data_IF_223552149162
#
_entry.id   IF_223552149162
#
_cell.length_a   1.000
_cell.length_b   1.000
_cell.length_c   1.000
_cell.angle_alpha   90.00
_cell.angle_beta   90.00
_cell.angle_gamma   90.00
#
_symmetry.space_group_name_H-M   'P 1'
#
loop_
_entity.id
_entity.type
_entity.pdbx_description
1 polymer ?
#
# COMPACT_ATOMS: atom_id res chain seq x y z
N UNK A 1 -22.26 -7.31 -8.21
CA UNK A 1 -21.35 -6.70 -8.16
C UNK A 1 -20.75 -6.74 -9.40
N UNK A 2 -20.08 -6.30 -9.97
CA UNK A 2 -19.21 -6.27 -11.39
C UNK A 2 -18.09 -6.86 -11.30
N UNK A 3 -17.81 -8.34 -11.83
CA UNK A 3 -16.29 -8.88 -12.82
C UNK A 3 -15.78 -8.09 -12.23
N UNK A 4 -15.58 -6.69 -13.29
CA UNK A 4 -14.67 -5.95 -13.39
C UNK A 4 -14.31 -5.17 -12.33
N UNK A 5 -14.56 -4.44 -11.38
CA UNK A 5 -14.63 -3.82 -10.67
C UNK A 5 -13.40 -5.46 -9.62
N UNK A 6 -13.88 -6.51 -9.20
CA UNK A 6 -13.09 -7.58 -8.34
C UNK A 6 -11.76 -7.35 -9.28
N UNK A 7 -11.84 -7.56 -10.45
CA UNK A 7 -10.44 -8.02 -11.04
C UNK A 7 -9.32 -6.87 -11.17
N UNK A 8 -9.72 -5.34 -10.56
CA UNK A 8 -9.29 -4.23 -10.68
C UNK A 8 -8.73 -4.62 -9.45
N UNK A 9 -9.56 -4.66 -8.17
CA UNK A 9 -9.23 -4.82 -6.93
C UNK A 9 -8.35 -5.76 -6.65
N UNK A 10 -7.63 -6.82 -7.51
CA UNK A 10 -6.93 -7.77 -7.54
C UNK A 10 -5.17 -7.07 -7.41
N UNK A 11 -5.65 -5.67 -8.20
CA UNK A 11 -4.27 -5.26 -8.51
C UNK A 11 -3.71 -4.61 -7.62
N UNK A 12 -4.26 -4.37 -6.38
CA UNK A 12 -3.76 -3.37 -5.05
C UNK A 12 -2.93 -4.46 -4.32
N UNK A 13 -1.39 -4.52 -4.21
CA UNK A 13 -0.94 -5.24 -2.74
C UNK A 13 0.27 -4.21 -2.40
N UNK A 14 0.58 -4.34 -1.15
CA UNK A 14 0.63 -3.30 0.09
C UNK A 14 2.08 -2.67 0.16
N UNK A 15 2.74 -1.71 0.21
CA UNK A 15 3.97 -1.01 0.89
C UNK A 15 3.61 0.50 1.69
N UNK A 16 4.15 0.67 3.27
CA UNK A 16 3.92 1.07 4.61
C UNK A 16 5.07 2.17 5.06
N UNK A 17 4.58 2.77 6.38
CA UNK A 17 4.53 3.30 7.29
C UNK A 17 5.58 4.03 8.25
N UNK A 18 5.75 5.30 8.80
CA UNK A 18 6.55 6.02 9.25
C UNK A 18 7.33 5.26 10.59
N UNK A 19 8.33 5.75 11.26
CA UNK A 19 9.01 4.69 12.79
C UNK A 19 7.73 5.43 14.09
N UNK A 20 7.14 4.23 14.08
CA UNK A 20 6.57 4.15 15.00
C UNK A 20 7.89 4.72 16.60
N UNK A 21 7.82 5.64 17.37
CA UNK A 21 8.13 5.95 18.79
C UNK A 21 8.75 4.45 19.17
N UNK A 22 9.71 4.23 19.70
CA UNK A 22 10.33 3.26 20.29
C UNK A 22 9.34 2.57 21.10
N UNK A 23 8.87 1.35 20.86
CA UNK A 23 7.78 0.71 21.06
C UNK A 23 8.01 0.05 22.71
N UNK A 24 7.66 0.98 23.57
CA UNK A 24 8.24 0.01 24.94
C UNK A 24 7.66 -1.37 24.80
N UNK A 25 8.32 -2.65 25.08
CA UNK A 25 7.81 -3.75 24.75
C UNK A 25 7.10 -3.87 26.82
N UNK A 26 5.68 -4.33 26.51
CA UNK A 26 5.16 -4.52 27.92
C UNK A 26 5.52 -5.91 28.34
N UNK A 27 5.56 -5.61 29.69
CA UNK A 27 6.15 -6.69 30.84
C UNK A 27 5.45 -7.77 30.10
N UNK A 28 4.44 -8.45 30.07
CA UNK A 28 4.33 -10.02 28.92
C UNK A 28 4.39 -10.02 27.90
N UNK A 29 4.76 -9.29 27.01
CA UNK A 29 5.67 -9.43 25.58
C UNK A 29 7.36 -9.51 26.08
N UNK A 30 7.98 -8.74 27.22
CA UNK A 30 8.96 -9.19 27.64
C UNK A 30 9.24 -10.70 28.28
N UNK A 31 8.40 -10.89 28.91
CA UNK A 31 8.32 -12.21 29.82
C UNK A 31 8.47 -13.55 28.32
N UNK A 32 7.43 -13.27 27.59
CA UNK A 32 7.54 -14.36 26.29
C UNK A 32 8.41 -14.31 25.40
N UNK A 33 8.82 -12.81 25.15
CA UNK A 33 10.35 -13.33 24.71
C UNK A 33 11.93 -13.78 25.56
N UNK A 34 11.51 -13.73 26.81
CA UNK A 34 12.78 -14.28 27.60
C UNK A 34 12.44 -16.05 27.36
N UNK A 35 10.95 -16.56 27.75
CA UNK A 35 10.82 -17.92 27.45
C UNK A 35 11.12 -18.59 26.31
N UNK A 36 11.40 -17.59 25.08
CA UNK A 36 11.12 -18.33 23.91
C UNK A 36 13.01 -17.82 23.49
N UNK A 37 13.66 -17.30 24.46
CA UNK A 37 15.27 -16.81 24.38
C UNK A 37 15.58 -18.18 25.10
N UNK A 38 15.00 -18.31 26.07
CA UNK A 38 15.61 -19.70 27.24
C UNK A 38 15.05 -21.00 26.44
N UNK A 39 14.59 -21.69 25.26
CA UNK A 39 14.35 -22.35 25.04
C UNK A 39 15.07 -22.96 24.45
N UNK A 40 15.64 -24.13 24.72
CA UNK A 40 16.58 -24.70 23.84
C UNK A 40 16.64 -25.49 22.47
N UNK A 41 15.17 -25.76 22.06
CA UNK A 41 14.59 -26.69 20.68
C UNK A 41 13.36 -25.48 20.10
N UNK A 42 13.29 -25.16 19.13
CA UNK A 42 12.08 -24.54 18.86
C UNK A 42 12.05 -25.39 18.07
N UNK A 43 10.66 -26.02 17.61
CA UNK A 43 9.84 -27.16 17.65
C UNK A 43 8.56 -26.75 17.40
N UNK A 44 7.00 -27.42 16.41
CA UNK A 44 6.00 -27.14 16.70
C UNK A 44 5.49 -26.98 18.51
N UNK A 45 6.27 -28.10 19.07
CA UNK A 45 5.26 -28.09 20.23
C UNK A 45 5.32 -27.12 21.11
N UNK A 46 6.85 -26.45 21.30
CA UNK A 46 7.38 -25.36 22.09
C UNK A 46 6.54 -24.37 21.36
N UNK A 47 6.40 -23.69 20.37
CA UNK A 47 5.73 -22.86 19.87
C UNK A 47 4.32 -23.02 20.13
N UNK A 48 3.67 -24.21 20.08
CA UNK A 48 1.86 -24.11 20.50
C UNK A 48 1.89 -23.86 22.01
N UNK A 49 2.90 -24.71 22.83
CA UNK A 49 2.95 -24.21 24.65
C UNK A 49 3.38 -22.65 24.52
N UNK A 50 4.56 -21.88 24.04
CA UNK A 50 4.48 -20.49 24.06
C UNK A 50 3.07 -19.89 23.74
N UNK A 51 2.49 -19.92 22.77
CA UNK A 51 1.20 -19.13 22.01
C UNK A 51 0.28 -19.50 23.14
N UNK A 52 -0.02 -20.50 23.76
CA UNK A 52 -1.22 -20.87 24.74
C UNK A 52 -0.75 -19.81 25.69
N UNK A 53 0.22 -19.87 26.45
CA UNK A 53 0.24 -18.72 27.50
C UNK A 53 0.67 -17.48 27.45
N UNK A 54 1.33 -17.57 26.60
CA UNK A 54 1.76 -15.86 26.05
C UNK A 54 1.40 -15.81 24.73
N UNK A 55 -0.16 -15.52 24.32
CA UNK A 55 -0.75 -15.21 22.84
C UNK A 55 0.33 -13.94 22.22
N UNK A 56 0.32 -12.98 23.13
CA UNK A 56 1.18 -11.99 22.97
C UNK A 56 2.56 -11.62 22.28
N UNK A 57 3.03 -12.74 22.37
CA UNK A 57 4.31 -13.84 21.44
C UNK A 57 4.17 -13.28 19.97
N UNK A 58 3.21 -14.14 19.86
CA UNK A 58 2.54 -14.00 17.97
C UNK A 58 2.45 -12.94 16.93
N UNK A 59 2.63 -11.98 17.21
CA UNK A 59 3.39 -11.11 16.45
C UNK A 59 4.83 -10.91 15.95
N UNK A 60 5.22 -11.04 17.21
CA UNK A 60 7.07 -11.53 16.73
C UNK A 60 7.48 -13.02 16.07
N UNK A 61 6.80 -13.76 16.45
CA UNK A 61 7.58 -15.18 15.71
C UNK A 61 6.79 -15.08 14.36
N UNK A 62 5.45 -14.26 13.72
CA UNK A 62 5.21 -14.41 12.82
C UNK A 62 6.31 -12.76 12.03
N UNK A 63 6.85 -12.36 12.16
CA UNK A 63 7.44 -11.33 11.79
C UNK A 63 9.13 -11.57 11.30
N UNK A 64 9.12 -13.11 12.26
CA UNK A 64 10.36 -14.09 11.61
C UNK A 64 10.02 -14.35 10.05
N UNK A 65 8.53 -14.69 9.55
CA UNK A 65 8.03 -14.98 8.06
C UNK A 65 7.93 -13.79 7.11
N UNK A 66 8.15 -12.40 7.94
CA UNK A 66 7.97 -11.77 7.21
C UNK A 66 5.87 -10.91 7.30
N UNK A 67 5.22 -11.48 8.13
CA UNK A 67 4.10 -10.97 8.47
C UNK A 67 4.26 -9.99 9.41
N UNK A 68 2.96 -8.89 8.71
CA UNK A 68 2.83 -7.82 10.13
C UNK A 68 1.69 -8.52 10.75
N UNK A 69 1.30 -7.37 11.60
CA UNK A 69 0.07 -7.42 12.51
C UNK A 69 -1.38 -7.63 11.70
N UNK A 70 -1.40 -6.49 10.81
CA UNK A 70 -2.47 -6.23 10.35
C UNK A 70 -2.66 -7.27 8.87
N UNK A 71 -1.43 -8.07 8.43
CA UNK A 71 -1.55 -9.17 7.61
C UNK A 71 -1.78 -10.27 8.27
N UNK A 72 -1.17 -10.68 9.52
CA UNK A 72 -1.93 -11.50 10.22
C UNK A 72 -3.13 -11.63 10.79
N UNK A 73 -3.85 -10.58 11.06
CA UNK A 73 -5.06 -10.40 10.93
C UNK A 73 -6.39 -10.89 9.82
N UNK A 74 -5.87 -10.77 8.69
CA UNK A 74 -6.02 -10.97 7.09
C UNK A 74 -5.90 -12.09 7.30
N UNK A 75 -4.82 -12.75 7.10
CA UNK A 75 -4.36 -14.47 7.02
C UNK A 75 -5.12 -15.75 7.80
N UNK A 76 -5.49 -15.00 9.54
CA UNK A 76 -6.39 -15.51 10.36
C UNK A 76 -7.50 -15.88 9.82
N UNK A 77 -7.94 -14.54 9.01
CA UNK A 77 -9.81 -14.23 8.81
C UNK A 77 -9.71 -14.89 7.38
N UNK A 78 -8.80 -15.38 7.00
CA UNK A 78 -8.86 -16.35 5.19
C UNK A 78 -8.77 -17.99 5.95
N UNK A 79 -7.76 -18.38 6.31
CA UNK A 79 -7.42 -19.44 7.35
C UNK A 79 -8.11 -20.16 7.72
N UNK A 80 -8.71 -19.49 9.18
CA UNK A 80 -9.42 -19.92 10.05
C UNK A 80 -10.69 -19.25 10.39
N UNK A 81 -11.07 -18.41 9.93
CA UNK A 81 -11.95 -17.59 9.71
C UNK A 81 -12.47 -16.43 11.23
N UNK A 82 -10.90 -16.50 11.84
CA UNK A 82 -11.01 -15.88 12.97
C UNK A 82 -10.62 -14.22 13.00
N UNK A 83 -10.81 -13.07 13.09
CA UNK A 83 -10.15 -11.70 13.47
C UNK A 83 -9.30 -11.17 14.06
N UNK A 84 -9.06 -12.23 15.18
CA UNK A 84 -6.96 -12.06 15.79
C UNK A 84 -6.88 -13.27 16.53
N UNK A 85 -5.52 -13.43 17.02
CA UNK A 85 -5.18 -14.96 17.10
C UNK A 85 -5.09 -14.87 18.63
N UNK A 86 -5.65 -14.08 19.53
CA UNK A 86 -5.48 -14.18 21.12
C UNK A 86 -6.65 -15.01 21.81
N UNK A 87 -7.42 -14.74 20.77
CA UNK A 87 -9.02 -16.41 21.57
C UNK A 87 -8.38 -17.71 21.12
N UNK A 88 -8.31 -17.37 19.36
CA UNK A 88 -7.69 -19.00 18.52
C UNK A 88 -6.68 -19.54 19.53
N UNK A 89 -5.28 -18.64 19.78
CA UNK A 89 -4.55 -19.24 20.71
C UNK A 89 -4.43 -20.00 22.08
N UNK A 90 -5.92 -19.26 23.19
CA UNK A 90 -6.07 -20.07 23.88
C UNK A 90 -6.88 -21.02 23.71
N UNK A 91 -7.59 -21.91 22.53
CA UNK A 91 -8.86 -22.54 22.28
C UNK A 91 -8.04 -23.49 21.60
N UNK A 92 -7.37 -23.40 20.56
CA UNK A 92 -7.17 -24.38 19.31
C UNK A 92 -5.65 -24.21 19.43
N UNK A 93 -4.51 -23.35 20.04
CA UNK A 93 -2.88 -23.25 19.48
C UNK A 93 -2.43 -23.89 18.61
N UNK A 94 -2.40 -25.32 18.99
CA UNK A 94 -1.89 -26.46 18.39
C UNK A 94 -2.63 -25.99 16.63
N UNK A 95 -3.84 -26.11 15.95
CA UNK A 95 -4.44 -25.70 15.01
C UNK A 95 -3.76 -23.99 14.50
N UNK A 96 -3.60 -23.44 15.15
CA UNK A 96 -3.05 -22.08 14.79
C UNK A 96 -1.43 -22.14 14.50
N UNK A 97 -0.62 -23.10 15.67
CA UNK A 97 0.71 -23.00 14.89
C UNK A 97 0.27 -23.88 13.81
N UNK A 98 0.12 -25.09 13.70
CA UNK A 98 0.08 -25.91 12.11
C UNK A 98 -0.31 -25.27 11.20
N UNK A 99 -1.60 -24.42 11.05
CA UNK A 99 -1.84 -23.25 9.93
C UNK A 99 -0.76 -22.37 9.76
N UNK A 100 -0.11 -22.01 10.59
CA UNK A 100 0.72 -20.85 10.27
C UNK A 100 1.45 -21.41 9.32
N UNK A 101 2.12 -22.54 10.21
CA UNK A 101 3.69 -23.68 9.72
C UNK A 101 3.59 -24.07 8.41
N UNK A 102 2.36 -24.76 7.72
CA UNK A 102 1.64 -25.14 6.69
C UNK A 102 2.09 -24.13 5.74
N UNK A 103 1.70 -22.95 6.12
CA UNK A 103 1.49 -22.26 5.03
C UNK A 103 2.63 -21.15 4.74
N UNK A 104 3.47 -20.76 5.87
CA UNK A 104 4.41 -20.09 6.24
C UNK A 104 5.81 -20.55 6.09
N UNK A 105 6.12 -21.67 6.55
CA UNK A 105 7.36 -22.47 7.26
C UNK A 105 7.51 -21.53 8.41
N UNK A 106 6.81 -21.18 9.26
CA UNK A 106 6.80 -20.37 10.74
C UNK A 106 7.70 -21.10 11.58
N UNK A 107 7.96 -22.24 11.94
CA UNK A 107 8.31 -23.51 13.04
C UNK A 107 10.07 -23.14 12.43
N UNK A 108 10.28 -23.36 11.17
CA UNK A 108 11.79 -23.53 10.97
C UNK A 108 12.47 -22.18 10.56
N UNK A 109 11.29 -21.06 10.33
CA UNK A 109 11.71 -19.80 10.22
C UNK A 109 12.56 -18.99 11.86
N UNK A 110 11.56 -19.70 12.37
CA UNK A 110 11.30 -19.14 14.19
C UNK A 110 12.97 -19.89 14.36
N UNK A 111 12.67 -20.79 14.05
CA UNK A 111 14.00 -22.00 14.80
C UNK A 111 15.60 -21.45 14.06
N UNK A 112 15.25 -21.25 13.10
CA UNK A 112 16.31 -20.42 11.70
C UNK A 112 16.90 -19.44 12.97
N UNK A 113 16.15 -18.27 13.20
CA UNK A 113 16.53 -17.29 13.51
C UNK A 113 16.75 -17.50 14.90
N UNK A 114 16.63 -18.11 15.74
CA UNK A 114 16.62 -18.35 17.20
C UNK A 114 18.19 -18.79 16.85
N UNK A 115 18.54 -19.76 16.48
CA UNK A 115 19.75 -20.32 16.53
C UNK A 115 20.96 -19.30 15.87
N UNK A 116 20.62 -18.28 15.31
CA UNK A 116 21.49 -17.13 14.61
C UNK A 116 21.85 -16.31 15.77
N UNK A 117 23.39 -16.13 15.58
CA UNK A 117 24.43 -15.68 16.33
C UNK A 117 24.53 -14.07 15.53
N UNK A 118 23.48 -13.25 16.17
CA UNK A 118 23.29 -12.08 15.30
C UNK A 118 24.69 -10.74 15.43
N UNK A 119 25.20 -10.72 15.22
CA UNK A 119 26.58 -9.46 14.78
C UNK A 119 25.86 -8.01 14.68
N UNK A 120 26.62 -7.08 15.46
CA UNK A 120 26.27 -5.57 15.20
C UNK A 120 25.95 -5.23 13.83
N UNK A 121 26.77 -5.93 12.89
CA UNK A 121 26.45 -5.25 11.49
C UNK A 121 25.29 -6.18 10.86
N UNK A 122 24.64 -7.37 11.59
CA UNK A 122 23.22 -7.58 11.08
C UNK A 122 22.19 -7.01 11.63
N UNK A 123 22.57 -6.78 12.64
CA UNK A 123 21.59 -5.48 13.47
C UNK A 123 21.20 -4.15 12.75
N UNK A 124 22.38 -3.62 12.09
CA UNK A 124 22.57 -2.64 11.14
C UNK A 124 21.41 -2.66 9.80
N UNK A 125 21.90 -3.93 9.21
CA UNK A 125 21.58 -4.16 8.27
C UNK A 125 20.08 -4.32 8.00
N UNK A 126 19.48 -4.90 9.29
CA UNK A 126 18.15 -4.98 9.69
C UNK A 126 17.69 -3.75 9.94
N UNK A 127 17.78 -2.63 10.90
CA UNK A 127 17.78 -1.72 11.00
C UNK A 127 17.37 -0.58 9.56
N UNK A 128 18.75 -1.29 9.05
CA UNK A 128 18.75 -0.03 7.19
C UNK A 128 17.49 -0.59 6.74
N UNK A 129 17.18 -2.03 6.69
CA UNK A 129 16.36 -2.58 5.65
C UNK A 129 14.90 -2.02 6.45
N UNK A 130 14.49 -2.02 7.68
CA UNK A 130 13.50 -1.61 8.67
C UNK A 130 13.20 -0.01 8.48
N UNK A 131 14.70 0.99 8.16
CA UNK A 131 14.01 2.28 8.50
C UNK A 131 13.76 3.06 6.55
N UNK A 132 14.75 1.77 5.89
CA UNK A 132 14.12 1.95 4.49
C UNK A 132 12.51 2.15 4.09
N UNK A 133 11.85 0.71 5.22
CA UNK A 133 10.20 0.29 5.34
C UNK A 133 9.72 1.44 5.80
N UNK A 134 10.02 2.24 6.79
CA UNK A 134 10.07 3.25 7.80
C UNK A 134 9.80 4.90 6.99
N UNK A 135 11.03 5.26 6.01
CA UNK A 135 11.05 6.53 5.65
C UNK A 135 10.21 6.50 4.39
N UNK A 136 9.49 5.69 3.89
CA UNK A 136 8.81 5.15 2.99
C UNK A 136 7.55 5.93 3.11
N UNK A 137 6.80 6.35 3.94
CA UNK A 137 5.86 5.71 4.76
C UNK A 137 4.97 6.44 5.77
N UNK A 138 5.32 7.80 5.95
CA UNK A 138 3.96 8.84 6.43
C UNK A 138 4.49 10.08 6.07
N UNK A 139 5.34 10.47 5.30
CA UNK A 139 5.26 11.49 4.69
C UNK A 139 5.57 11.14 2.94
N UNK A 140 6.08 9.95 2.57
CA UNK A 140 6.82 9.65 1.18
C UNK A 140 5.55 8.75 0.35
N UNK A 141 4.91 7.99 0.80
CA UNK A 141 3.98 7.41 -0.54
C UNK A 141 3.35 8.38 -1.67
N UNK A 142 2.64 9.20 -0.99
CA UNK A 142 2.15 10.63 -2.20
C UNK A 142 3.23 11.37 -2.50
N UNK A 143 4.39 11.61 -2.13
CA UNK A 143 5.57 12.57 -3.11
C UNK A 143 6.07 11.40 -3.78
N UNK A 144 6.33 9.88 -3.40
CA UNK A 144 6.95 9.15 -4.24
C UNK A 144 5.78 8.56 -5.47
N UNK A 145 4.72 8.22 -5.29
CA UNK A 145 3.74 8.10 -6.49
C UNK A 145 4.03 9.16 -7.31
N UNK A 146 3.65 10.68 -7.06
CA UNK A 146 3.93 12.11 -7.93
C UNK A 146 5.55 11.47 -8.48
N UNK A 147 6.47 11.50 -7.52
CA UNK A 147 7.82 11.41 -8.44
C UNK A 147 7.94 10.25 -9.40
N UNK A 148 7.18 8.97 -8.69
CA UNK A 148 7.19 8.25 -10.43
C UNK A 148 6.31 8.14 -11.56
N UNK A 149 5.35 9.14 -11.32
CA UNK A 149 4.48 9.30 -12.20
C UNK A 149 5.14 10.74 -13.35
N UNK A 150 6.33 11.41 -11.85
CA UNK A 150 6.95 12.56 -13.10
C UNK A 150 8.19 11.98 -13.61
N UNK A 151 8.55 10.91 -13.32
CA UNK A 151 9.68 10.11 -13.42
C UNK A 151 9.51 9.36 -15.02
N UNK A 152 7.70 9.07 -15.14
CA UNK A 152 7.61 8.18 -16.23
C UNK A 152 7.22 9.75 -17.30
N UNK A 153 6.68 10.73 -16.66
CA UNK A 153 6.60 12.16 -17.90
C UNK A 153 7.54 12.55 -18.35
N UNK A 154 8.54 12.68 -17.47
CA UNK A 154 9.88 13.01 -17.84
C UNK A 154 10.91 12.50 -18.75
N UNK A 155 10.65 10.51 -18.86
CA UNK A 155 10.74 9.79 -19.33
C UNK A 155 10.34 10.56 -21.57
N UNK A 156 9.80 10.98 -21.58
CA UNK A 156 9.22 11.25 -22.95
C UNK A 156 9.57 12.80 -23.17
N UNK A 157 10.40 13.40 -22.74
CA UNK A 157 10.65 14.70 -23.22
C UNK A 157 9.84 15.48 -23.78
N UNK A 158 8.74 15.44 -22.68
CA UNK A 158 7.74 16.53 -23.02
C UNK A 158 8.05 18.12 -22.43
N UNK A 159 7.48 19.06 -22.83
CA UNK A 159 6.90 19.83 -21.86
C UNK A 159 6.27 19.80 -20.69
N UNK A 160 5.48 19.44 -19.15
CA UNK A 160 5.01 19.66 -18.26
C UNK A 160 5.31 20.57 -17.13
N UNK A 161 3.71 20.72 -16.48
CA UNK A 161 4.04 20.96 -14.86
C UNK A 161 3.42 20.61 -14.08
N UNK A 162 4.13 20.40 -12.69
CA UNK A 162 3.81 19.89 -11.76
C UNK A 162 2.63 20.63 -10.99
N UNK A 163 1.73 20.27 -9.70
CA UNK A 163 1.22 20.66 -9.07
C UNK A 163 0.88 22.38 -9.92
N UNK A 164 -0.06 22.07 -11.11
CA UNK A 164 -1.19 23.74 -11.09
C UNK A 164 -2.30 23.21 -11.00
N UNK A 165 -2.61 24.41 -11.98
CA UNK A 165 -4.35 24.35 -12.10
C UNK A 165 -4.54 24.13 -13.66
N UNK A 166 -5.62 23.68 -14.39
CA UNK A 166 -5.83 23.83 -15.70
C UNK A 166 -7.38 24.42 -15.98
N UNK A 167 -7.75 24.76 -16.97
CA UNK A 167 -8.72 25.66 -17.10
C UNK A 167 -9.92 25.08 -17.95
N UNK A 168 -11.11 25.07 -18.14
CA UNK A 168 -11.94 24.01 -18.23
C UNK A 168 -13.21 24.44 -18.49
N UNK A 169 -14.15 23.84 -18.28
CA UNK A 169 -15.52 24.00 -19.07
C UNK A 169 -16.14 25.00 -18.21
N UNK A 170 -16.93 25.86 -18.73
CA UNK A 170 -17.86 27.05 -17.52
C UNK A 170 -16.72 28.01 -17.05
N UNK A 171 -15.59 28.21 -17.39
CA UNK A 171 -14.84 29.04 -16.92
C UNK A 171 -14.79 28.97 -15.49
N UNK A 172 -14.81 27.34 -15.45
CA UNK A 172 -14.17 26.76 -14.19
C UNK A 172 -12.76 26.34 -14.37
N UNK A 173 -11.68 26.61 -13.34
CA UNK A 173 -10.14 25.72 -12.89
C UNK A 173 -10.41 24.72 -12.10
N UNK A 174 -9.75 24.04 -11.96
CA UNK A 174 -9.45 22.67 -11.52
C UNK A 174 -7.90 22.21 -10.74
N UNK A 175 -7.53 22.16 -9.87
CA UNK A 175 -5.97 21.71 -9.42
C UNK A 175 -5.84 20.55 -10.27
N UNK A 176 -4.75 20.25 -10.23
CA UNK A 176 -4.03 18.88 -10.98
C UNK A 176 -2.56 18.92 -10.49
N UNK A 177 -2.45 17.31 -10.52
CA UNK A 177 -0.92 16.94 -9.71
C UNK A 177 0.31 17.39 -10.83
N UNK A 178 -0.24 17.15 -11.93
CA UNK A 178 0.22 17.30 -13.48
C UNK A 178 -0.54 17.59 -14.37
N UNK A 179 0.43 18.60 -15.53
CA UNK A 179 -0.43 19.17 -16.67
C UNK A 179 0.36 18.76 -17.66
N UNK A 180 0.17 18.62 -18.84
CA UNK A 180 0.72 18.47 -19.99
C UNK A 180 0.42 19.56 -21.34
N UNK A 181 0.96 19.85 -22.27
CA UNK A 181 1.96 20.33 -22.02
C UNK A 181 2.99 21.45 -20.78
N UNK A 182 1.61 22.20 -20.63
CA UNK A 182 1.35 23.53 -19.47
C UNK A 182 -0.05 23.62 -18.42
N UNK A 183 0.08 24.20 -17.73
CA UNK A 183 -1.13 24.24 -17.07
C UNK A 183 -2.13 25.30 -17.66
N UNK A 184 -3.36 26.21 -17.25
CA UNK A 184 -4.22 26.49 -17.68
C UNK A 184 -5.01 26.13 -18.76
N UNK A 185 -4.96 27.05 -19.73
CA UNK A 185 -5.38 26.74 -20.87
C UNK A 185 -5.36 25.74 -21.79
N UNK A 186 -3.79 25.77 -21.33
CA UNK A 186 -2.73 25.10 -22.73
C UNK A 186 -2.53 23.38 -22.38
N UNK A 187 -3.10 23.57 -20.79
CA UNK A 187 -3.86 21.93 -20.65
C UNK A 187 -3.94 20.56 -21.65
N UNK A 188 -3.54 19.87 -21.86
CA UNK A 188 -4.25 19.18 -22.93
C UNK A 188 -4.26 17.49 -22.56
N UNK A 189 -3.30 17.23 -21.18
CA UNK A 189 -3.28 16.09 -20.59
C UNK A 189 -3.41 16.67 -19.39
N UNK A 190 -3.99 15.94 -18.44
CA UNK A 190 -4.30 16.28 -16.69
C UNK A 190 -4.03 15.18 -15.93
N UNK A 191 -3.79 15.16 -14.70
CA UNK A 191 -4.09 14.13 -13.65
C UNK A 191 -3.64 14.14 -12.30
N UNK A 192 -4.53 13.84 -11.43
CA UNK A 192 -4.92 13.75 -10.29
C UNK A 192 -4.28 12.17 -9.56
N UNK A 193 -3.03 12.66 -8.39
CA UNK A 193 -2.10 11.45 -8.19
C UNK A 193 -2.65 11.36 -6.96
N UNK A 194 -2.93 10.30 -5.90
CA UNK A 194 -3.49 10.52 -5.04
C UNK A 194 -2.88 8.68 -3.91
N UNK A 195 -2.24 9.41 -3.08
CA UNK A 195 -1.41 8.64 -1.68
C UNK A 195 -2.67 8.47 -0.38
N UNK A 196 -2.15 7.42 0.38
CA UNK A 196 -2.48 6.88 1.02
C UNK A 196 -1.60 6.38 2.57
N UNK A 197 -1.74 7.06 3.78
CA UNK A 197 -1.01 7.01 4.71
C UNK A 197 -1.49 7.76 6.12
N UNK A 198 -2.61 8.26 6.06
CA UNK A 198 -3.16 9.06 7.07
C UNK A 198 -4.53 8.35 7.50
N UNK A 199 -5.00 8.21 8.90
CA UNK A 199 -6.27 8.08 9.30
C UNK A 199 -6.94 9.58 9.25
N UNK A 200 -7.91 9.41 9.24
CA UNK A 200 -8.76 10.35 9.70
C UNK A 200 -9.47 11.47 8.59
N UNK A 201 -8.72 12.27 8.36
CA UNK A 201 -9.04 13.96 7.80
C UNK A 201 -9.10 14.06 6.38
N UNK A 202 -7.56 13.89 5.49
CA UNK A 202 -7.32 13.73 4.34
C UNK A 202 -8.14 13.31 3.43
N UNK A 203 -9.27 12.53 3.84
CA UNK A 203 -10.04 11.56 2.57
C UNK A 203 -10.77 11.67 1.56
N UNK A 204 -11.64 12.51 2.71
CA UNK A 204 -12.80 13.17 1.51
C UNK A 204 -12.11 13.91 0.51
N UNK A 205 -11.52 14.86 0.51
CA UNK A 205 -10.80 15.68 -0.37
C UNK A 205 -10.49 14.54 -1.82
N UNK A 206 -9.81 13.62 -1.28
CA UNK A 206 -9.13 12.78 -2.43
C UNK A 206 -10.35 12.60 -4.27
N UNK A 207 -11.74 11.97 -3.30
CA UNK A 207 -12.62 11.41 -4.31
C UNK A 207 -13.46 13.10 -5.12
N UNK A 208 -12.96 14.03 -4.24
CA UNK A 208 -13.63 15.42 -4.88
C UNK A 208 -12.70 15.92 -5.75
N UNK A 209 -11.70 15.79 -5.28
CA UNK A 209 -10.52 16.60 -6.39
C UNK A 209 -10.57 15.42 -7.49
N UNK A 210 -10.46 14.29 -7.97
CA UNK A 210 -10.94 13.70 -8.81
C UNK A 210 -12.00 13.77 -9.49
N UNK A 211 -12.94 13.62 -8.62
CA UNK A 211 -14.75 14.21 -9.56
C UNK A 211 -14.62 15.98 -9.98
N UNK A 212 -13.73 16.87 -9.31
CA UNK A 212 -13.58 18.53 -9.97
C UNK A 212 -13.28 18.01 -11.26
N UNK A 213 -11.93 17.53 -11.61
CA UNK A 213 -10.77 17.27 -12.71
C UNK A 213 -12.16 16.92 -13.70
N UNK A 214 -12.40 15.60 -13.32
CA UNK A 214 -13.65 15.33 -14.13
C UNK A 214 -14.68 16.26 -14.78
N UNK A 215 -15.17 16.62 -14.01
CA UNK A 215 -15.92 17.78 -14.09
C UNK A 215 -15.66 19.25 -15.55
N UNK A 216 -14.36 19.35 -14.48
CA UNK A 216 -13.64 20.59 -15.62
C UNK A 216 -13.26 20.24 -16.89
N UNK A 217 -12.84 19.33 -17.08
CA UNK A 217 -12.33 18.75 -18.39
C UNK A 217 -13.49 19.19 -19.35
N UNK A 218 -12.61 19.58 -20.29
CA UNK A 218 -13.20 19.56 -21.68
C UNK A 218 -12.59 18.30 -22.79
N UNK A 219 -13.87 18.50 -23.10
CA UNK A 219 -13.75 17.27 -24.31
C UNK A 219 -12.30 16.94 -25.26
N UNK A 220 -11.49 17.78 -25.43
CA UNK A 220 -10.32 17.15 -26.04
C UNK A 220 -9.20 17.03 -25.20
N UNK A 221 -9.16 17.30 -23.67
CA UNK A 221 -8.33 16.96 -22.61
C UNK A 221 -8.36 15.58 -22.41
N UNK A 222 -7.27 15.17 -22.27
CA UNK A 222 -6.70 13.82 -21.53
C UNK A 222 -7.19 13.67 -19.94
N UNK A 223 -7.89 13.00 -18.95
CA UNK A 223 -7.43 12.97 -17.50
C UNK A 223 -7.33 11.58 -17.11
N UNK A 224 -6.13 11.42 -16.43
CA UNK A 224 -5.72 10.36 -15.68
C UNK A 224 -6.13 11.07 -14.00
N UNK A 225 -6.34 9.17 -13.71
CA UNK A 225 -5.92 9.38 -11.80
C UNK A 225 -5.43 7.93 -11.61
N UNK A 226 -4.17 8.67 -10.65
CA UNK A 226 -2.99 7.20 -10.36
C UNK A 226 -3.75 7.41 -8.67
N UNK A 227 -3.74 6.26 -8.24
CA UNK A 227 -4.04 5.81 -6.63
C UNK A 227 -2.65 5.03 -6.62
N UNK A 228 -2.64 5.20 -4.86
CA UNK A 228 -1.80 4.16 -4.16
C UNK A 228 -2.20 2.91 -3.58
N UNK A 229 -2.64 1.96 -4.75
CA UNK A 229 -3.17 0.73 -4.43
C UNK A 229 -4.01 0.68 -3.10
N UNK A 230 -3.25 -0.38 -1.84
CA UNK A 230 -3.77 -0.50 -0.28
C UNK A 230 -4.46 0.07 0.32
N UNK A 231 -4.12 1.05 0.24
CA UNK A 231 -5.18 2.53 1.31
C UNK A 231 -6.57 2.37 0.59
N UNK A 232 -6.78 2.17 -0.23
CA UNK A 232 -8.29 2.14 -1.18
C UNK A 232 -9.22 0.98 -0.83
N UNK A 233 -8.06 -0.32 -0.15
CA UNK A 233 -8.96 -1.12 0.29
C UNK A 233 -9.81 -1.02 1.40
N UNK A 234 -9.83 0.12 2.28
CA UNK A 234 -10.53 -0.14 3.52
C UNK A 234 -11.11 1.44 3.08
N UNK A 235 -12.24 1.51 1.73
CA UNK A 235 -12.65 2.74 1.94
C UNK A 235 -13.29 2.41 -0.02
N UNK A 236 -13.41 1.07 -0.22
CA UNK A 236 -14.49 0.56 -1.61
C UNK A 236 -15.05 1.47 -2.34
N UNK A 237 -16.28 2.36 -1.34
CA UNK A 237 -16.99 3.06 -1.74
C UNK A 237 -16.73 4.34 -2.33
N UNK A 238 -15.52 4.97 -1.85
CA UNK A 238 -15.15 5.71 -2.49
C UNK A 238 -14.27 5.79 -3.98
N UNK A 239 -13.25 4.54 -3.71
CA UNK A 239 -12.50 3.98 -4.68
C UNK A 239 -13.74 3.71 -5.86
N UNK A 240 -14.86 2.99 -5.29
CA UNK A 240 -16.05 2.79 -6.62
C UNK A 240 -16.18 3.90 -7.45
N UNK A 241 -16.60 5.04 -6.78
CA UNK A 241 -16.84 6.29 -7.37
C UNK A 241 -15.84 7.12 -8.31
N UNK A 242 -14.47 6.61 -8.23
CA UNK A 242 -14.02 7.03 -9.17
C UNK A 242 -13.71 6.07 -10.55
N UNK A 243 -13.95 4.56 -10.09
CA UNK A 243 -14.09 3.67 -10.65
C UNK A 243 -15.40 4.32 -11.72
N UNK A 244 -16.33 4.31 -11.62
CA UNK A 244 -17.92 4.56 -12.00
C UNK A 244 -17.34 6.20 -12.82
N UNK A 245 -16.40 7.03 -12.78
CA UNK A 245 -15.95 8.00 -13.35
C UNK A 245 -15.11 7.70 -14.66
N UNK A 246 -14.52 6.38 -14.27
CA UNK A 246 -13.66 5.83 -15.30
C UNK A 246 -14.74 4.95 -16.33
N UNK A 247 -15.40 3.97 -16.24
CA UNK A 247 -16.48 3.28 -16.88
C UNK A 247 -17.30 4.24 -17.69
N UNK A 248 -17.88 5.65 -17.11
CA UNK A 248 -18.62 6.20 -17.68
C UNK A 248 -17.73 7.03 -18.41
N UNK A 249 -16.31 6.86 -18.57
CA UNK A 249 -15.23 7.78 -19.42
C UNK A 249 -15.20 9.28 -19.13
N UNK A 250 -15.60 9.73 -17.95
CA UNK A 250 -15.10 10.64 -17.54
C UNK A 250 -13.78 11.14 -17.35
N UNK A 251 -12.84 10.33 -17.24
CA UNK A 251 -11.87 10.28 -16.69
C UNK A 251 -11.32 9.03 -17.92
N UNK A 252 -9.95 9.14 -18.34
CA UNK A 252 -9.54 8.54 -19.56
C UNK A 252 -8.70 7.43 -19.43
N UNK A 253 -8.54 7.26 -18.30
CA UNK A 253 -7.66 6.46 -17.52
C UNK A 253 -7.20 6.15 -15.93
N UNK A 254 -7.23 5.02 -15.18
CA UNK A 254 -7.45 5.16 -14.15
C UNK A 254 -6.43 3.57 -13.58
N UNK A 255 -5.33 4.03 -12.91
CA UNK A 255 -3.96 3.29 -12.60
C UNK A 255 -3.57 3.12 -11.14
N UNK A 256 -2.79 2.11 -10.77
CA UNK A 256 -2.54 1.94 -9.60
C UNK A 256 -0.50 1.93 -9.91
N UNK A 257 -0.02 2.23 -8.75
CA UNK A 257 1.35 1.93 -8.74
C UNK A 257 1.69 0.75 -9.49
N UNK A 258 1.08 -0.69 -9.43
CA UNK A 258 1.41 -1.91 -10.22
C UNK A 258 1.01 -1.54 -11.27
N UNK A 259 -0.14 -0.44 -11.98
CA UNK A 259 -0.29 -0.46 -13.65
C UNK A 259 0.59 0.89 -13.98
N UNK A 260 1.95 1.59 -13.73
CA UNK A 260 2.26 2.33 -14.09
C UNK A 260 3.04 2.01 -15.57
N UNK A 261 3.14 0.83 -16.22
CA UNK A 261 3.43 0.89 -17.26
C UNK A 261 2.36 0.55 -18.27
N UNK A 262 0.82 0.28 -17.45
CA UNK A 262 0.06 0.67 -18.39
C UNK A 262 -0.52 2.28 -18.84
N UNK A 263 -0.11 2.99 -17.50
CA UNK A 263 -0.21 4.22 -18.15
C UNK A 263 0.52 4.82 -18.66
N UNK A 264 2.35 4.22 -18.61
CA UNK A 264 3.31 4.60 -20.08
C UNK A 264 2.75 4.57 -21.14
N UNK A 265 2.30 3.16 -20.97
CA UNK A 265 1.81 2.96 -22.79
C UNK A 265 0.10 3.71 -22.92
N UNK A 266 -0.47 4.44 -22.15
CA UNK A 266 -1.48 5.20 -22.37
C UNK A 266 -1.47 6.63 -22.24
N UNK A 267 -0.10 7.13 -21.99
CA UNK A 267 -0.24 8.21 -21.86
C UNK A 267 1.16 8.78 -23.26
N UNK A 268 2.21 7.68 -23.52
CA UNK A 268 2.61 7.94 -24.72
C UNK A 268 1.59 7.78 -26.32
N UNK A 269 0.19 6.93 -25.71
CA UNK A 269 -0.64 7.28 -27.13
C UNK A 269 -1.21 8.09 -27.29
N UNK A 270 -1.39 9.12 -25.96
CA UNK A 270 -2.35 10.14 -25.89
C UNK A 270 -1.09 11.14 -26.30
N UNK A 271 -0.11 11.19 -25.78
CA UNK A 271 0.91 12.17 -26.42
C UNK A 271 1.21 12.08 -28.10
N UNK A 272 1.37 11.32 -28.73
CA UNK A 272 0.97 10.65 -29.82
C UNK A 272 -0.27 11.24 -31.01
N UNK A 273 -1.42 10.95 -30.61
CA UNK A 273 -2.49 11.88 -30.88
C UNK A 273 -2.85 13.07 -30.69
N UNK A 274 -2.03 13.42 -29.62
CA UNK A 274 -2.05 15.42 -29.71
C UNK A 274 -0.77 15.69 -30.37
N UNK A 275 0.18 14.98 -30.72
CA UNK A 275 1.30 15.21 -31.80
C UNK A 275 2.06 15.76 -30.86
N UNK A 276 2.45 15.45 -29.78
CA UNK A 276 3.33 16.30 -28.35
C UNK A 276 4.61 15.46 -28.18
N UNK A 277 5.03 14.26 -29.31
CA UNK A 277 5.79 13.24 -29.41
C UNK A 277 6.61 13.84 -30.32
N UNK A 278 7.72 14.43 -30.45
CA UNK A 278 8.46 14.61 -31.81
C UNK A 278 8.88 12.91 -32.62
#
# INVERSE_FOLDING_TARGET
>A
MSAEFDEFLSKFSRLRDQPANSARLSDAERKALDILKATATIDAAALTDLIERHPHAMPFLVSCVGLSQEQLKGELKRLLGVGGWVKIARREPKRLIQTLDLEFGLVEAVSRQHQHSWSFVDVLVERRVWSQHRATASQNTGRQLEDLVEEIIKSFDVPYKMRTRFDGRGNEDAPCDFAIPAGGRNAQIVGAIKGFDSTGSKLTDAVTEVTKVAEVRLPGQYVYAVVDGIGWLRRQADLKRIFELYEQRRIDGLYTKRLLDSFKADLSDALRRLNLLK
#
